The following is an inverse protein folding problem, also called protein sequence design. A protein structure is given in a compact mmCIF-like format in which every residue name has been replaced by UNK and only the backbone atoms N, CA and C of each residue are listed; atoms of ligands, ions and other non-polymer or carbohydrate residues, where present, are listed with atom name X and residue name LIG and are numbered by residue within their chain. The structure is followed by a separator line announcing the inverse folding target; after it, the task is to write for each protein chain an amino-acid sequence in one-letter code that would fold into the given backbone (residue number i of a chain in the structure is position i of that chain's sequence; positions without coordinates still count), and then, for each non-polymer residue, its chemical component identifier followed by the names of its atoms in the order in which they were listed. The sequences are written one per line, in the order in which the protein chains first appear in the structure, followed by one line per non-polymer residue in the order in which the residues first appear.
data_IF_346377847439
#
_entry.id   IF_346377847439
#
_cell.length_a   1.000
_cell.length_b   1.000
_cell.length_c   1.000
_cell.angle_alpha   90.00
_cell.angle_beta   90.00
_cell.angle_gamma   90.00
#
_symmetry.space_group_name_H-M   'P 1'
#
loop_
_entity.id
_entity.type
_entity.pdbx_description
1 polymer ?
#
# COMPACT_ATOMS: atom_id res chain seq x y z
N UNK A 1 11.96 -10.25 -12.68
CA UNK A 1 10.63 -10.55 -13.01
C UNK A 1 9.88 -9.72 -11.67
N UNK A 2 9.84 -11.46 -10.60
CA UNK A 2 8.96 -11.68 -9.16
C UNK A 2 8.93 -10.10 -8.58
N UNK A 3 10.07 -9.34 -8.15
CA UNK A 3 10.58 -8.44 -7.12
C UNK A 3 9.48 -7.17 -8.12
N UNK A 4 9.89 -6.75 -9.62
CA UNK A 4 8.99 -6.12 -10.18
C UNK A 4 7.62 -5.89 -9.92
N UNK A 5 6.81 -7.12 -10.35
CA UNK A 5 5.77 -7.77 -9.72
C UNK A 5 5.29 -7.64 -8.47
N UNK A 6 5.89 -7.97 -7.63
CA UNK A 6 5.53 -7.29 -6.19
C UNK A 6 5.72 -6.38 -6.31
N UNK A 7 6.68 -5.20 -6.42
CA UNK A 7 6.64 -3.49 -6.09
C UNK A 7 4.92 -3.06 -7.17
N UNK A 8 4.85 -3.38 -8.12
CA UNK A 8 3.77 -2.90 -8.74
C UNK A 8 2.52 -3.69 -7.77
N UNK A 9 2.54 -4.61 -7.57
CA UNK A 9 1.37 -5.04 -6.58
C UNK A 9 0.98 -4.80 -5.18
N UNK A 10 1.94 -4.16 -4.85
CA UNK A 10 1.80 -3.59 -3.33
C UNK A 10 1.94 -1.95 -3.18
N UNK A 11 2.47 -1.20 -5.04
CA UNK A 11 2.48 0.04 -4.41
C UNK A 11 1.06 0.73 -4.16
N UNK A 12 -0.06 0.30 -4.73
CA UNK A 12 -1.62 1.13 -3.72
C UNK A 12 -1.66 0.52 -2.71
N UNK A 13 -1.22 -0.04 -2.08
CA UNK A 13 -1.39 -0.22 -0.84
C UNK A 13 -0.38 0.69 0.12
N UNK A 14 1.04 0.57 -0.37
CA UNK A 14 1.90 1.99 0.23
C UNK A 14 1.45 2.94 -0.10
N UNK A 15 0.62 3.40 -1.36
CA UNK A 15 -0.12 4.52 -1.08
C UNK A 15 -1.12 4.38 -0.54
N UNK A 16 -2.04 3.80 -0.18
CA UNK A 16 -3.08 3.77 0.48
C UNK A 16 -2.51 4.05 2.18
N UNK A 17 -1.95 3.35 2.80
CA UNK A 17 -1.24 3.43 4.11
C UNK A 17 -0.83 4.87 4.17
N UNK A 18 -0.16 5.50 3.26
CA UNK A 18 0.74 6.63 3.67
C UNK A 18 -0.16 7.91 3.59
N UNK A 19 -1.23 7.60 2.82
CA UNK A 19 -2.74 8.69 3.07
C UNK A 19 -3.28 8.16 4.32
N UNK A 20 -3.78 7.16 4.94
CA UNK A 20 -4.16 6.90 6.36
C UNK A 20 -2.86 8.01 7.21
N UNK A 21 -1.97 7.51 7.09
CA UNK A 21 -0.84 7.98 7.92
C UNK A 21 -1.15 9.79 7.95
N UNK A 22 -0.93 9.84 7.00
CA UNK A 22 -1.26 11.52 6.38
C UNK A 22 -2.38 11.91 7.27
N UNK A 23 -3.53 11.45 7.37
CA UNK A 23 -4.87 11.90 7.62
C UNK A 23 -4.76 11.63 9.31
N UNK A 24 -3.99 10.68 9.80
CA UNK A 24 -4.07 10.71 11.04
C UNK A 24 -3.19 11.33 11.50
N UNK A 25 -1.84 12.01 11.41
CA UNK A 25 -0.99 12.80 11.49
C UNK A 25 -1.63 14.82 11.87
N UNK A 26 -2.55 14.66 10.43
CA UNK A 26 -2.81 15.93 10.21
C UNK A 26 -4.50 16.78 11.38
N UNK A 27 -4.70 15.43 11.21
CA UNK A 27 -6.06 15.61 11.71
C UNK A 27 -7.07 15.94 10.66
N UNK A 28 -6.67 16.07 9.52
CA UNK A 28 -7.53 16.16 8.12
C UNK A 28 -8.93 15.05 8.28
N UNK A 29 -10.07 15.47 7.85
CA UNK A 29 -10.96 14.75 6.99
C UNK A 29 -10.90 14.01 5.64
N UNK A 30 -10.49 12.92 5.75
CA UNK A 30 -11.05 12.05 4.55
C UNK A 30 -12.20 10.95 4.51
N UNK A 31 -12.62 11.38 3.31
CA UNK A 31 -13.88 10.03 3.25
C UNK A 31 -13.76 9.57 1.57
N UNK A 32 -14.29 8.83 1.14
CA UNK A 32 -14.23 8.56 0.14
C UNK A 32 -15.61 9.25 -0.94
N UNK A 33 -16.10 9.83 -0.11
CA UNK A 33 -17.48 10.25 -1.32
C UNK A 33 -17.09 11.79 -1.86
N UNK A 34 -15.50 12.35 -1.13
CA UNK A 34 -15.35 13.97 -1.80
C UNK A 34 -13.83 14.41 -1.37
N UNK A 35 -13.25 15.10 -2.08
CA UNK A 35 -12.01 15.43 -1.55
C UNK A 35 -12.21 16.78 -0.58
N UNK A 36 -11.91 16.96 0.73
CA UNK A 36 -12.11 18.21 1.31
C UNK A 36 -10.99 18.77 1.53
N UNK A 37 -10.74 20.19 1.38
CA UNK A 37 -9.46 20.58 1.46
C UNK A 37 -9.16 20.34 3.14
N UNK A 38 -7.68 20.49 2.72
CA UNK A 38 -6.92 20.35 4.24
C UNK A 38 -5.41 21.08 3.94
N UNK A 39 -5.54 22.03 4.73
CA UNK A 39 -3.88 23.02 4.40
C UNK A 39 -2.87 22.37 5.66
N UNK A 40 -2.23 22.39 4.90
CA UNK A 40 -0.74 21.71 5.73
C UNK A 40 -0.03 22.52 5.49
N UNK A 41 1.13 23.67 6.29
CA UNK A 41 2.25 24.72 6.27
C UNK A 41 1.67 25.51 5.15
N UNK A 42 0.37 25.55 4.90
CA UNK A 42 -0.07 26.91 3.88
C UNK A 42 -0.24 25.86 2.27
N UNK A 43 0.18 24.78 2.45
CA UNK A 43 -0.48 23.87 1.18
C UNK A 43 -1.62 23.20 1.42
N UNK A 44 -2.82 22.79 0.47
CA UNK A 44 -3.61 22.24 0.26
C UNK A 44 -3.35 20.90 -0.22
N UNK A 45 -3.44 19.83 1.14
CA UNK A 45 -3.24 18.33 0.37
C UNK A 45 -4.75 17.82 0.58
N UNK A 46 -5.54 18.06 0.45
CA UNK A 46 -7.07 17.99 0.02
C UNK A 46 -6.99 16.58 -0.17
N UNK A 47 -6.68 17.45 -2.11
CA UNK A 47 -6.83 16.58 -3.04
C UNK A 47 -6.09 15.40 -3.24
N UNK A 48 -4.61 15.38 -2.86
CA UNK A 48 -3.68 14.62 -2.66
C UNK A 48 -4.23 12.85 -1.56
N UNK A 49 -4.65 13.62 -0.51
CA UNK A 49 -5.36 12.81 0.61
C UNK A 49 -6.65 12.07 -0.16
N UNK A 50 -7.22 12.36 -1.07
CA UNK A 50 -8.04 11.82 -1.83
C UNK A 50 -7.98 10.75 -2.78
N UNK A 51 -6.85 11.48 -3.02
CA UNK A 51 -6.06 10.14 -4.63
C UNK A 51 -5.47 9.22 -3.56
N UNK A 52 -4.81 9.55 -2.57
CA UNK A 52 -4.43 8.19 -1.70
C UNK A 52 -4.99 7.31 -1.56
N UNK A 53 -6.19 7.91 -0.90
CA UNK A 53 -7.43 6.83 -0.10
C UNK A 53 -8.42 5.98 -1.09
N UNK A 54 -8.76 6.44 -2.46
CA UNK A 54 -9.14 6.00 -3.93
C UNK A 54 -7.87 5.12 -3.82
N UNK A 55 -6.53 4.85 -3.64
CA UNK A 55 -5.85 3.65 -4.06
C UNK A 55 -6.41 2.23 -3.45
N UNK A 56 -7.53 2.71 -2.16
CA UNK A 56 -7.88 1.55 -1.11
C UNK A 56 -8.48 0.59 -2.04
N UNK A 57 -9.34 0.78 -3.24
CA UNK A 57 -10.16 0.01 -4.12
C UNK A 57 -9.23 -0.83 -4.65
N UNK A 58 -8.02 -0.02 -5.59
CA UNK A 58 -7.53 -0.89 -5.94
C UNK A 58 -6.47 -2.07 -5.43
N UNK A 59 -6.62 -2.04 -3.98
CA UNK A 59 -5.89 -2.91 -2.80
C UNK A 59 -6.80 -4.04 -3.27
N UNK A 60 -8.26 -3.50 -2.96
CA UNK A 60 -9.28 -4.93 -2.70
C UNK A 60 -9.42 -5.57 -4.36
N UNK A 61 -8.90 -5.12 -5.49
CA UNK A 61 -8.80 -5.38 -6.41
C UNK A 61 -7.42 -6.47 -6.61
N UNK A 62 -6.30 -5.66 -5.60
CA UNK A 62 -4.94 -6.51 -5.89
C UNK A 62 -4.71 -7.55 -4.85
N UNK A 63 -5.61 -7.39 -3.94
CA UNK A 63 -5.67 -8.56 -2.58
C UNK A 63 -5.13 -9.98 -2.70
N UNK A 64 -5.96 -10.62 -3.81
CA UNK A 64 -5.49 -12.06 -4.32
C UNK A 64 -3.88 -12.26 -4.82
N UNK A 65 -3.59 -11.00 -5.55
CA UNK A 65 -2.24 -11.00 -6.30
C UNK A 65 -1.35 -11.11 -5.13
N UNK A 66 -1.83 -9.94 -4.16
CA UNK A 66 -0.89 -10.15 -3.07
C UNK A 66 -0.72 -11.21 -2.49
N UNK A 67 -1.62 -11.44 -2.30
CA UNK A 67 -1.60 -13.14 -1.15
C UNK A 67 -0.69 -13.86 -2.30
N UNK A 68 -0.83 -13.96 -3.52
CA UNK A 68 0.26 -14.90 -4.27
C UNK A 68 1.32 -14.76 -4.23
N UNK A 69 1.44 -13.23 -4.08
CA UNK A 69 2.96 -12.72 -3.80
C UNK A 69 4.18 -12.87 -2.45
N UNK A 70 2.89 -13.22 -1.20
CA UNK A 70 3.41 -13.25 0.03
C UNK A 70 3.81 -15.06 -0.06
N UNK A 71 2.96 -15.69 -0.43
CA UNK A 71 3.19 -16.87 -0.83
C UNK A 71 4.02 -17.65 -1.50
N UNK A 72 4.35 -16.88 -2.35
CA UNK A 72 6.04 -17.39 -3.51
C UNK A 72 6.57 -17.04 -2.61
N UNK A 73 7.02 -15.88 -1.85
CA UNK A 73 7.84 -15.14 -1.63
C UNK A 73 8.48 -16.22 -0.09
N UNK A 74 6.91 -16.53 0.70
CA UNK A 74 7.41 -17.64 1.91
C UNK A 74 7.95 -18.90 1.48
N UNK A 75 7.69 -19.63 0.56
CA UNK A 75 7.85 -20.92 -0.48
C UNK A 75 9.56 -20.61 -0.55
N UNK A 76 10.05 -19.21 -1.70
CA UNK A 76 11.25 -19.08 -1.72
C UNK A 76 12.31 -19.06 -0.67
N UNK A 77 11.51 -18.05 0.68
CA UNK A 77 12.48 -18.19 1.99
C UNK A 77 12.67 -19.64 2.66
N UNK A 78 11.25 -20.09 2.92
CA UNK A 78 11.47 -21.15 3.61
C UNK A 78 12.62 -22.17 2.64
N UNK A 79 12.51 -22.42 1.12
CA UNK A 79 14.16 -23.55 0.66
C UNK A 79 15.17 -23.05 0.65
N UNK A 80 15.36 -21.56 0.98
CA UNK A 80 16.63 -20.92 1.39
C UNK A 80 17.01 -21.21 2.37
N UNK A 81 16.28 -21.34 3.88
CA UNK A 81 16.45 -21.72 4.93
C UNK A 81 16.79 -23.09 5.72
N UNK A 82 15.69 -23.74 4.34
CA UNK A 82 16.30 -25.33 4.73
C UNK A 82 17.49 -25.59 4.24
N UNK A 83 17.64 -25.24 2.55
CA UNK A 83 18.85 -25.20 2.12
C UNK A 83 19.79 -24.81 2.74
N UNK A 84 20.11 -23.42 3.55
CA UNK A 84 20.71 -23.35 4.69
C UNK A 84 21.61 -24.21 5.96
N UNK A 85 20.00 -25.21 6.29
CA UNK A 85 20.45 -25.55 7.27
C UNK A 85 20.73 -27.15 7.41
N UNK A 86 20.19 -27.18 6.27
CA UNK A 86 20.72 -29.11 5.71
C UNK A 86 21.32 -29.15 4.39
N UNK A 87 22.70 -29.42 4.40
CA UNK A 87 23.49 -30.09 3.41
C UNK A 87 23.04 -30.77 2.56
#
# INVERSE_FOLDING_TARGET
MMLAATVVVWMPALLFALGFALAHFTGCRVDEASAHPCLVAGIDIGGLLYALLMMGWLVVLLLPFMLLTLVIWLGIGLRALIGAWLP
#
